data_IF_137533474248
#
_entry.id   IF_137533474248
#
_cell.length_a   1.000
_cell.length_b   1.000
_cell.length_c   1.000
_cell.angle_alpha   90.00
_cell.angle_beta   90.00
_cell.angle_gamma   90.00
#
_symmetry.space_group_name_H-M   'P 1'
#
loop_
_entity.id
_entity.type
_entity.pdbx_description
1 polymer ?
#
# COMPACT_ATOMS: atom_id res chain seq x y z
N UNK A 1 6.14 -41.24 73.86
CA UNK A 1 7.54 -41.64 73.51
C UNK A 1 7.65 -41.53 72.03
N UNK A 2 8.53 -40.79 71.27
CA UNK A 2 9.57 -40.55 70.20
C UNK A 2 8.58 -39.97 69.07
N UNK A 3 8.55 -39.57 68.65
CA UNK A 3 10.00 -38.47 67.86
C UNK A 3 9.39 -37.70 66.59
N UNK A 4 9.53 -36.30 66.23
CA UNK A 4 9.57 -35.74 65.17
C UNK A 4 10.68 -36.30 64.30
N UNK A 5 10.45 -35.67 63.00
CA UNK A 5 11.36 -35.75 61.84
C UNK A 5 10.87 -34.68 61.04
N UNK A 6 11.72 -33.59 60.92
CA UNK A 6 11.76 -32.25 60.17
C UNK A 6 12.21 -32.45 59.01
N UNK A 7 11.46 -32.02 57.75
CA UNK A 7 12.09 -32.45 56.34
C UNK A 7 12.04 -30.53 55.84
N UNK A 8 13.08 -29.90 56.18
CA UNK A 8 12.68 -28.64 55.48
C UNK A 8 14.19 -28.48 54.47
N UNK A 9 14.36 -28.45 53.59
CA UNK A 9 15.44 -27.95 52.52
C UNK A 9 15.50 -28.81 51.02
N UNK A 10 14.89 -28.03 50.26
CA UNK A 10 15.02 -28.35 49.30
C UNK A 10 14.28 -27.47 47.85
N UNK A 11 13.58 -26.45 48.36
CA UNK A 11 12.81 -25.98 47.46
C UNK A 11 14.13 -24.82 46.86
N UNK A 12 15.34 -24.31 47.32
CA UNK A 12 15.86 -23.48 47.51
C UNK A 12 17.20 -23.32 46.14
N UNK A 13 17.02 -24.41 45.69
CA UNK A 13 18.24 -24.81 44.37
C UNK A 13 17.75 -24.96 43.55
N UNK A 14 16.40 -25.45 43.05
CA UNK A 14 15.83 -25.73 42.22
C UNK A 14 15.24 -23.96 40.98
N UNK A 15 14.96 -23.41 42.32
CA UNK A 15 14.65 -21.98 41.64
C UNK A 15 15.88 -20.91 41.21
N UNK A 16 17.04 -21.73 41.66
CA UNK A 16 18.61 -21.21 41.35
C UNK A 16 18.89 -21.07 39.87
N UNK A 17 18.29 -22.54 39.45
CA UNK A 17 18.70 -23.18 38.26
C UNK A 17 18.18 -22.16 37.18
N UNK A 18 16.92 -21.40 37.36
CA UNK A 18 16.42 -20.98 35.98
C UNK A 18 17.10 -19.66 36.02
N UNK A 19 17.65 -19.13 36.31
CA UNK A 19 18.13 -17.97 36.16
C UNK A 19 19.03 -17.13 36.05
N UNK A 20 19.81 -18.07 35.42
CA UNK A 20 21.31 -18.26 34.15
C UNK A 20 21.25 -18.70 32.93
N UNK A 21 20.53 -18.21 32.29
CA UNK A 21 20.53 -18.60 30.65
C UNK A 21 20.80 -17.48 30.14
N UNK A 22 22.07 -16.63 30.24
CA UNK A 22 22.59 -15.78 29.48
C UNK A 22 22.48 -15.67 27.70
N UNK A 23 21.66 -15.12 27.27
CA UNK A 23 21.74 -14.99 25.78
C UNK A 23 22.50 -15.71 24.86
N UNK A 24 22.47 -16.86 24.70
CA UNK A 24 23.59 -17.15 23.66
C UNK A 24 23.93 -16.50 22.71
N UNK A 25 24.85 -15.65 22.58
CA UNK A 25 25.87 -15.05 21.54
C UNK A 25 25.45 -16.34 20.57
N UNK A 26 24.95 -15.94 19.47
CA UNK A 26 25.16 -17.15 18.29
C UNK A 26 26.34 -16.45 17.48
N UNK A 27 27.98 -16.82 17.93
CA UNK A 27 28.75 -16.41 17.30
C UNK A 27 28.87 -17.54 16.18
N UNK A 28 28.25 -17.54 15.08
CA UNK A 28 28.80 -18.17 13.74
C UNK A 28 29.85 -18.76 13.53
N UNK A 29 30.61 -19.82 13.38
CA UNK A 29 31.77 -20.22 13.21
C UNK A 29 32.38 -19.07 11.68
N UNK A 30 33.39 -19.49 11.40
CA UNK A 30 33.84 -18.58 10.37
C UNK A 30 34.18 -18.83 8.80
N UNK A 31 33.78 -20.32 9.21
CA UNK A 31 33.11 -20.84 8.05
C UNK A 31 31.98 -20.86 7.38
N UNK A 32 30.89 -20.97 8.37
CA UNK A 32 29.46 -20.29 8.40
C UNK A 32 28.88 -19.12 7.84
N UNK A 33 30.40 -18.27 8.32
CA UNK A 33 29.79 -16.61 8.18
C UNK A 33 30.38 -16.41 6.62
N UNK A 34 31.45 -17.00 6.39
CA UNK A 34 31.86 -17.19 4.68
C UNK A 34 30.86 -17.72 3.69
N UNK A 35 30.21 -18.40 4.01
CA UNK A 35 29.18 -19.52 2.89
C UNK A 35 28.22 -18.31 3.25
N UNK A 36 27.79 -17.72 4.20
CA UNK A 36 26.52 -16.90 4.78
C UNK A 36 26.29 -15.40 3.41
N UNK A 37 28.21 -14.71 3.29
CA UNK A 37 28.59 -13.96 3.05
C UNK A 37 28.38 -14.01 1.28
N UNK A 38 28.90 -15.64 1.00
CA UNK A 38 29.13 -15.61 -0.36
C UNK A 38 27.87 -16.09 -0.59
N UNK A 39 26.70 -16.37 -0.04
CA UNK A 39 24.81 -16.71 -0.99
C UNK A 39 24.80 -15.05 -0.70
N UNK A 40 24.75 -13.99 -0.18
CA UNK A 40 24.15 -12.47 -0.05
C UNK A 40 24.86 -12.05 -1.26
N UNK A 41 26.15 -11.55 -1.33
CA UNK A 41 26.68 -11.17 -2.37
C UNK A 41 26.17 -10.99 -3.46
N UNK A 42 25.94 -12.03 -4.08
CA UNK A 42 25.08 -12.25 -5.72
C UNK A 42 24.16 -11.25 -5.69
N UNK A 43 22.87 -11.94 -4.58
CA UNK A 43 21.55 -11.06 -4.79
C UNK A 43 22.26 -9.10 -4.20
N UNK A 44 22.96 -8.93 -2.92
CA UNK A 44 23.19 -7.82 -3.00
C UNK A 44 23.23 -6.92 -4.38
N UNK A 45 24.50 -7.59 -4.60
CA UNK A 45 25.18 -6.74 -5.88
C UNK A 45 24.30 -7.13 -7.29
N UNK A 46 23.36 -7.39 -7.36
CA UNK A 46 22.10 -7.50 -8.14
C UNK A 46 21.13 -6.14 -7.77
N UNK A 47 21.02 -6.58 -6.85
CA UNK A 47 20.03 -5.14 -6.10
C UNK A 47 20.97 -3.72 -6.20
N UNK A 48 22.07 -3.57 -6.26
CA UNK A 48 23.20 -2.58 -6.14
C UNK A 48 22.93 -1.71 -7.54
N UNK A 49 23.29 -3.40 -8.64
CA UNK A 49 23.42 -2.47 -9.89
C UNK A 49 21.87 -2.73 -10.36
N UNK A 50 20.81 -3.36 -10.15
CA UNK A 50 19.48 -3.33 -10.99
C UNK A 50 18.62 -2.44 -10.64
N UNK A 51 18.79 -2.16 -9.48
CA UNK A 51 17.92 -1.28 -8.33
C UNK A 51 18.55 0.35 -8.36
N UNK A 52 19.77 -0.03 -7.54
CA UNK A 52 20.27 1.43 -7.07
C UNK A 52 20.76 1.94 -8.93
N UNK A 53 21.54 1.10 -9.40
CA UNK A 53 22.34 1.73 -10.89
C UNK A 53 21.35 1.73 -11.48
N UNK A 54 20.31 1.68 -11.66
CA UNK A 54 19.21 1.61 -12.63
C UNK A 54 18.86 3.48 -12.03
N UNK A 55 18.22 3.32 -10.52
CA UNK A 55 17.60 5.18 -10.46
C UNK A 55 18.60 5.56 -10.59
N UNK A 56 19.74 6.04 -10.51
CA UNK A 56 21.17 6.64 -11.13
C UNK A 56 21.18 6.83 -12.16
N UNK A 57 21.20 5.73 -13.02
CA UNK A 57 20.97 6.31 -14.97
C UNK A 57 19.76 6.96 -14.78
N UNK A 58 18.98 6.37 -14.64
CA UNK A 58 17.32 7.43 -14.86
C UNK A 58 17.51 9.15 -14.14
N UNK A 59 18.51 9.11 -13.24
CA UNK A 59 18.55 10.68 -13.06
C UNK A 59 19.40 11.47 -13.60
N UNK A 60 20.57 10.89 -13.86
CA UNK A 60 21.84 11.14 -15.46
C UNK A 60 20.92 11.33 -16.47
N UNK A 61 20.31 10.25 -17.25
CA UNK A 61 19.40 10.81 -18.16
C UNK A 61 17.82 11.88 -18.28
N UNK A 62 17.73 11.90 -16.97
CA UNK A 62 16.50 13.39 -16.78
C UNK A 62 17.15 14.54 -16.99
N UNK A 63 18.77 15.08 -16.67
CA UNK A 63 19.20 16.00 -16.70
C UNK A 63 20.28 16.10 -18.18
N UNK A 64 19.86 14.78 -19.35
CA UNK A 64 20.51 15.24 -20.46
C UNK A 64 19.75 15.39 -21.20
N UNK A 65 19.87 15.82 -22.67
CA UNK A 65 18.74 15.37 -23.86
C UNK A 65 18.73 14.61 -24.91
N UNK A 66 18.00 13.73 -24.34
CA UNK A 66 17.60 12.39 -24.99
C UNK A 66 16.11 12.17 -25.66
N UNK A 67 15.98 12.94 -26.31
CA UNK A 67 14.57 13.04 -26.57
C UNK A 67 14.22 12.33 -28.01
N UNK A 68 15.43 11.85 -28.79
CA UNK A 68 14.79 10.88 -30.25
C UNK A 68 15.29 9.80 -29.97
N UNK A 69 15.24 9.10 -31.58
CA UNK A 69 15.66 7.59 -31.06
C UNK A 69 16.75 7.25 -31.04
N UNK A 70 17.96 8.21 -31.36
CA UNK A 70 19.29 7.96 -31.01
C UNK A 70 19.82 8.99 -29.77
N UNK A 71 20.40 8.10 -28.99
CA UNK A 71 21.00 8.94 -27.84
C UNK A 71 21.93 10.53 -28.32
N UNK A 72 21.59 10.57 -27.19
CA UNK A 72 22.00 12.12 -27.44
C UNK A 72 22.44 12.35 -25.66
N UNK A 73 23.74 13.33 -25.03
CA UNK A 73 24.10 13.35 -24.05
C UNK A 73 24.43 14.71 -23.57
N UNK A 74 23.87 15.66 -24.42
CA UNK A 74 24.33 16.75 -24.08
C UNK A 74 23.52 17.15 -22.60
N UNK A 75 24.29 17.80 -21.85
CA UNK A 75 24.01 17.93 -20.38
C UNK A 75 23.04 19.25 -20.28
N UNK A 76 21.72 19.74 -19.93
CA UNK A 76 20.63 20.35 -19.71
C UNK A 76 20.14 20.98 -18.39
N UNK A 77 20.68 20.35 -17.79
CA UNK A 77 20.44 20.42 -16.56
C UNK A 77 18.74 20.68 -16.04
N UNK A 78 18.18 21.34 -15.38
CA UNK A 78 16.94 21.45 -15.32
C UNK A 78 15.75 21.50 -15.68
N UNK A 79 16.70 21.56 -17.45
CA UNK A 79 15.19 22.01 -18.28
C UNK A 79 14.56 21.24 -18.68
N UNK A 80 14.36 19.83 -18.60
CA UNK A 80 13.41 18.93 -18.51
C UNK A 80 12.43 18.97 -17.31
N UNK A 81 12.67 19.12 -16.23
CA UNK A 81 11.91 19.65 -15.32
C UNK A 81 11.09 20.78 -15.41
N UNK A 82 11.34 21.59 -16.16
CA UNK A 82 10.80 23.10 -16.44
C UNK A 82 10.18 22.75 -17.33
N UNK A 83 10.15 22.11 -18.29
CA UNK A 83 9.22 21.60 -19.48
C UNK A 83 8.22 20.93 -18.94
N UNK A 84 8.31 19.85 -18.19
CA UNK A 84 7.77 18.96 -17.11
C UNK A 84 6.50 19.52 -16.64
N UNK A 85 6.87 20.24 -15.96
CA UNK A 85 5.66 21.23 -14.47
C UNK A 85 5.30 22.20 -15.57
N UNK A 86 5.61 22.58 -16.64
CA UNK A 86 5.01 23.46 -17.41
C UNK A 86 4.13 22.88 -18.58
N UNK A 87 3.80 21.63 -18.20
CA UNK A 87 2.82 21.05 -19.69
C UNK A 87 1.55 20.70 -18.72
N UNK A 88 0.93 20.77 -19.32
CA UNK A 88 -0.83 21.16 -18.91
C UNK A 88 -1.19 19.75 -18.39
N UNK A 89 -0.32 18.95 -19.42
CA UNK A 89 -1.15 17.03 -19.08
C UNK A 89 -0.52 16.59 -17.43
N UNK A 90 0.64 17.07 -17.35
CA UNK A 90 1.39 16.90 -16.08
C UNK A 90 1.14 17.16 -14.67
N UNK A 91 0.36 18.47 -15.12
CA UNK A 91 -0.38 19.31 -13.76
C UNK A 91 -1.80 18.59 -13.60
N UNK A 92 -2.49 18.10 -14.58
CA UNK A 92 -3.29 16.85 -14.71
C UNK A 92 -3.65 16.01 -14.35
N UNK A 93 -2.22 15.01 -14.22
CA UNK A 93 -1.69 13.71 -13.91
C UNK A 93 -1.65 14.01 -12.10
N UNK A 94 -0.62 15.38 -11.99
CA UNK A 94 -0.71 15.54 -10.45
C UNK A 94 -1.90 15.37 -9.61
N UNK A 95 -3.07 16.42 -10.71
CA UNK A 95 -4.38 16.83 -9.46
C UNK A 95 -5.28 15.50 -9.41
N UNK A 96 -4.92 14.13 -10.42
CA UNK A 96 -5.96 13.25 -10.52
C UNK A 96 -5.17 11.83 -9.75
N UNK A 97 -3.82 12.04 -9.41
CA UNK A 97 -3.55 11.28 -8.45
C UNK A 97 -3.81 11.71 -6.86
N UNK A 98 -3.50 13.15 -6.89
CA UNK A 98 -3.90 13.34 -5.50
C UNK A 98 -5.47 12.69 -4.90
N UNK A 99 -6.07 13.36 -6.11
CA UNK A 99 -7.84 13.00 -6.06
C UNK A 99 -7.91 11.67 -6.09
N UNK A 100 -7.41 10.90 -6.36
CA UNK A 100 -7.23 9.40 -6.56
C UNK A 100 -6.64 8.67 -4.82
N UNK A 101 -5.80 9.41 -4.58
CA UNK A 101 -5.01 8.81 -3.54
C UNK A 101 -5.85 8.61 -2.11
N UNK A 102 -6.46 10.49 -2.04
CA UNK A 102 -7.62 10.82 -1.08
C UNK A 102 -8.57 9.77 -1.21
N UNK A 103 -9.66 9.41 -2.24
CA UNK A 103 -10.76 8.99 -2.34
C UNK A 103 -10.17 7.55 -1.97
N UNK A 104 -9.16 6.81 -2.70
CA UNK A 104 -8.86 5.60 -2.07
C UNK A 104 -8.35 5.15 -1.32
N UNK A 105 -7.88 6.13 -0.96
CA UNK A 105 -6.86 5.36 0.55
C UNK A 105 -8.23 5.64 1.58
N UNK A 106 -9.34 6.36 1.29
CA UNK A 106 -10.13 6.59 2.48
C UNK A 106 -11.55 5.87 2.20
N UNK A 107 -11.71 5.39 0.91
CA UNK A 107 -12.44 4.50 1.00
C UNK A 107 -11.83 2.84 1.32
N UNK A 108 -10.31 2.40 1.00
CA UNK A 108 -9.81 1.39 1.41
C UNK A 108 -10.09 0.75 3.21
N UNK A 109 -9.47 2.09 3.92
CA UNK A 109 -9.14 2.32 5.16
C UNK A 109 -11.21 2.25 6.12
N UNK A 110 -11.78 3.06 4.86
CA UNK A 110 -13.04 2.53 5.74
C UNK A 110 -14.13 1.70 6.11
N UNK A 111 -14.35 1.05 4.38
CA UNK A 111 -14.73 -0.15 3.51
C UNK A 111 -13.67 -1.34 4.86
N UNK A 112 -12.65 -1.56 4.35
CA UNK A 112 -11.69 -2.54 5.44
C UNK A 112 -11.62 -2.18 6.54
N UNK A 113 -11.60 -1.46 7.19
CA UNK A 113 -11.78 -1.72 8.72
C UNK A 113 -13.40 -1.64 8.87
N UNK A 114 -14.20 -1.61 8.16
CA UNK A 114 -15.87 -1.89 8.42
C UNK A 114 -15.62 -3.08 8.20
N UNK A 115 -14.87 -4.33 7.06
CA UNK A 115 -15.12 -5.51 6.78
C UNK A 115 -14.26 -6.33 8.07
N UNK A 116 -13.54 -5.79 8.52
CA UNK A 116 -12.63 -6.20 9.83
C UNK A 116 -13.40 -6.14 10.98
N UNK A 117 -14.09 -5.02 11.41
CA UNK A 117 -15.14 -4.99 12.64
C UNK A 117 -16.22 -6.41 12.25
N UNK A 118 -16.62 -6.66 11.18
CA UNK A 118 -18.02 -7.54 10.63
C UNK A 118 -17.13 -8.80 11.21
N UNK A 119 -16.17 -9.41 10.64
CA UNK A 119 -15.51 -10.80 11.19
C UNK A 119 -15.03 -10.53 12.16
N UNK A 120 -14.16 -10.03 13.24
CA UNK A 120 -13.82 -9.71 14.69
C UNK A 120 -14.93 -10.35 15.46
N UNK A 121 -16.15 -10.14 15.36
CA UNK A 121 -17.61 -10.90 15.72
C UNK A 121 -17.11 -12.63 15.62
N UNK A 122 -16.56 -13.11 15.01
CA UNK A 122 -16.02 -14.93 15.01
C UNK A 122 -17.37 -14.97 14.59
N UNK A 123 -18.25 -14.74 13.22
CA UNK A 123 -19.41 -15.31 13.00
C UNK A 123 -19.05 -16.49 12.50
N UNK A 124 -20.30 -17.60 12.33
CA UNK A 124 -19.99 -18.70 11.40
C UNK A 124 -20.18 -18.31 10.17
N UNK A 125 -18.73 -19.20 9.48
CA UNK A 125 -18.35 -19.36 8.16
C UNK A 125 -17.23 -18.16 7.79
N UNK A 126 -16.56 -17.70 8.85
CA UNK A 126 -15.61 -16.57 8.50
C UNK A 126 -14.58 -16.98 7.75
N UNK A 127 -14.03 -17.88 7.67
CA UNK A 127 -12.84 -18.17 6.73
C UNK A 127 -13.50 -17.91 5.45
N UNK A 128 -14.76 -18.68 5.06
CA UNK A 128 -15.12 -18.09 3.45
C UNK A 128 -15.52 -16.63 2.97
N UNK A 129 -16.20 -15.91 4.15
CA UNK A 129 -16.06 -14.62 3.82
C UNK A 129 -14.74 -13.86 3.58
N UNK A 130 -14.08 -14.19 4.36
CA UNK A 130 -12.76 -13.49 4.38
C UNK A 130 -12.06 -14.15 3.19
N UNK A 131 -12.12 -15.37 2.58
CA UNK A 131 -11.65 -15.53 1.24
C UNK A 131 -12.15 -14.57 -0.08
N UNK A 132 -13.98 -14.46 -0.03
CA UNK A 132 -14.43 -13.93 -0.78
C UNK A 132 -13.97 -12.82 -0.76
N UNK A 133 -13.61 -11.88 0.34
CA UNK A 133 -13.28 -10.71 0.36
C UNK A 133 -11.54 -10.58 -0.08
N UNK A 134 -10.88 -11.38 -0.07
CA UNK A 134 -9.28 -11.65 -0.25
C UNK A 134 -10.13 -11.59 -1.65
N UNK A 135 -10.27 -12.54 -2.19
CA UNK A 135 -10.32 -12.82 -3.91
C UNK A 135 -9.70 -11.35 -4.41
N UNK A 136 -10.83 -10.52 -4.50
CA UNK A 136 -10.37 -9.93 -5.48
C UNK A 136 -9.04 -8.92 -5.74
N UNK A 137 -8.14 -8.95 -4.43
CA UNK A 137 -7.05 -8.18 -4.71
C UNK A 137 -6.12 -9.95 -4.87
N UNK A 138 -6.18 -11.38 -5.26
CA UNK A 138 -5.57 -11.77 -6.01
C UNK A 138 -5.82 -11.83 -7.29
N UNK A 139 -6.92 -11.05 -7.82
CA UNK A 139 -6.86 -11.14 -9.32
C UNK A 139 -5.76 -10.02 -9.97
N UNK A 140 -5.04 -10.14 -10.76
CA UNK A 140 -4.24 -9.34 -11.71
C UNK A 140 -5.19 -7.73 -11.80
N UNK A 141 -4.21 -6.68 -11.60
CA UNK A 141 -5.07 -5.23 -12.20
C UNK A 141 -5.54 -5.36 -13.49
N UNK A 142 -4.74 -6.06 -14.53
CA UNK A 142 -5.00 -6.12 -15.52
C UNK A 142 -6.08 -6.72 -16.06
N UNK A 143 -6.86 -7.52 -15.51
CA UNK A 143 -8.12 -8.41 -15.51
C UNK A 143 -9.20 -7.97 -14.99
N UNK A 144 -8.95 -7.29 -13.56
CA UNK A 144 -9.46 -6.84 -13.07
C UNK A 144 -10.17 -5.02 -13.93
N UNK A 145 -8.96 -4.63 -14.36
CA UNK A 145 -9.45 -3.42 -15.66
C UNK A 145 -10.20 -3.74 -16.61
N UNK A 146 -9.98 -4.72 -17.25
CA UNK A 146 -10.99 -5.10 -18.12
C UNK A 146 -12.23 -5.85 -17.91
N UNK A 147 -12.18 -6.44 -16.86
CA UNK A 147 -13.92 -6.83 -16.28
C UNK A 147 -14.51 -5.45 -16.40
N UNK A 148 -14.05 -4.66 -15.09
CA UNK A 148 -14.74 -3.31 -14.77
C UNK A 148 -15.22 -2.50 -15.82
N UNK A 149 -14.04 -2.29 -16.80
CA UNK A 149 -14.68 -1.95 -18.16
C UNK A 149 -16.03 -2.20 -18.71
N UNK A 150 -16.01 -3.53 -18.58
CA UNK A 150 -17.27 -4.28 -19.62
C UNK A 150 -18.14 -3.73 -18.68
N UNK A 151 -18.08 -3.44 -17.46
CA UNK A 151 -19.13 -3.66 -16.20
C UNK A 151 -19.73 -2.08 -15.97
N UNK A 152 -18.77 -1.09 -16.48
CA UNK A 152 -18.87 0.20 -16.43
C UNK A 152 -19.22 0.78 -17.89
N UNK A 153 -19.55 0.04 -19.03
CA UNK A 153 -19.51 0.45 -20.22
C UNK A 153 -21.11 0.88 -19.98
N UNK A 154 -20.85 2.48 -20.48
CA UNK A 154 -22.29 3.06 -20.47
C UNK A 154 -23.19 3.15 -21.23
N UNK A 155 -22.99 2.14 -22.06
CA UNK A 155 -24.48 1.56 -22.97
C UNK A 155 -24.54 -0.10 -22.87
N UNK A 156 -24.01 -0.85 -22.12
CA UNK A 156 -24.21 -2.09 -22.30
C UNK A 156 -24.15 -2.43 -20.69
N UNK A 157 -23.30 -1.83 -19.86
CA UNK A 157 -22.50 -2.32 -18.23
C UNK A 157 -24.05 -1.87 -17.24
N UNK A 158 -23.61 -1.94 -16.14
CA UNK A 158 -24.52 -1.66 -14.68
C UNK A 158 -25.79 -0.83 -15.08
N UNK A 159 -25.54 0.50 -16.17
CA UNK A 159 -26.20 1.18 -16.06
C UNK A 159 -27.43 0.91 -16.73
N UNK A 160 -27.74 -0.35 -17.53
CA UNK A 160 -28.40 -1.26 -17.90
C UNK A 160 -29.51 -1.87 -17.00
N UNK A 161 -28.66 -2.15 -15.56
CA UNK A 161 -29.50 -2.94 -14.55
C UNK A 161 -29.94 -1.42 -13.74
N UNK A 162 -29.61 -0.54 -14.18
CA UNK A 162 -30.37 0.26 -13.45
C UNK A 162 -31.86 0.72 -14.07
N UNK A 163 -31.61 0.89 -15.41
CA UNK A 163 -33.00 1.12 -16.45
C UNK A 163 -33.70 0.03 -16.16
N UNK A 164 -33.60 -1.22 -15.98
CA UNK A 164 -34.00 -2.52 -15.51
C UNK A 164 -35.14 -1.98 -14.33
N UNK A 165 -34.37 -1.53 -13.56
CA UNK A 165 -34.91 -0.99 -11.94
C UNK A 165 -35.32 0.05 -12.10
N UNK A 166 -35.37 0.81 -12.48
CA UNK A 166 -36.19 2.57 -12.80
C UNK A 166 -35.06 3.48 -12.08
N UNK A 167 -33.85 3.33 -11.91
CA UNK A 167 -33.17 3.77 -10.88
C UNK A 167 -32.30 4.89 -12.48
N UNK A 168 -32.67 5.57 -12.83
CA UNK A 168 -32.42 6.20 -14.22
C UNK A 168 -30.64 7.57 -13.42
N UNK A 169 -31.46 8.12 -12.33
CA UNK A 169 -30.82 9.05 -12.07
C UNK A 169 -29.58 8.56 -11.63
N UNK A 170 -28.67 7.33 -11.17
CA UNK A 170 -27.56 6.12 -10.71
C UNK A 170 -26.92 5.76 -12.53
N UNK A 171 -27.44 6.22 -13.52
CA UNK A 171 -26.67 6.45 -14.84
C UNK A 171 -25.93 7.07 -14.72
N UNK A 172 -24.60 6.91 -15.27
CA UNK A 172 -23.58 7.71 -15.25
C UNK A 172 -22.57 7.54 -16.51
N UNK A 173 -21.25 7.99 -17.14
CA UNK A 173 -20.40 8.00 -18.25
C UNK A 173 -19.51 7.03 -17.38
N UNK A 174 -19.64 6.44 -15.97
CA UNK A 174 -17.99 6.37 -15.15
C UNK A 174 -17.00 6.57 -15.71
N UNK A 175 -16.79 5.89 -16.33
CA UNK A 175 -15.16 5.87 -16.79
C UNK A 175 -14.72 6.95 -18.29
N UNK A 176 -15.98 7.26 -19.19
CA UNK A 176 -15.81 8.02 -19.84
C UNK A 176 -16.56 8.99 -20.00
N UNK A 177 -16.63 9.36 -18.37
CA UNK A 177 -16.52 10.85 -18.13
C UNK A 177 -15.54 11.75 -17.56
N UNK A 178 -15.86 13.19 -18.62
CA UNK A 178 -14.45 13.58 -18.12
C UNK A 178 -14.08 14.45 -16.44
N UNK A 179 -15.38 14.55 -15.78
CA UNK A 179 -15.43 15.02 -14.05
C UNK A 179 -15.47 13.65 -13.41
N UNK A 180 -15.56 12.46 -13.70
CA UNK A 180 -15.78 11.61 -12.79
C UNK A 180 -14.90 10.35 -12.72
N UNK A 181 -14.36 10.59 -13.94
CA UNK A 181 -13.26 8.80 -14.53
C UNK A 181 -12.61 8.69 -13.51
N UNK A 182 -11.74 9.78 -12.85
CA UNK A 182 -10.75 9.18 -11.77
C UNK A 182 -11.30 8.78 -10.79
N UNK A 183 -12.87 9.25 -10.21
CA UNK A 183 -13.61 8.18 -9.68
C UNK A 183 -13.78 6.84 -9.65
N UNK A 184 -14.52 6.91 -10.62
CA UNK A 184 -14.56 5.50 -11.93
C UNK A 184 -13.17 4.32 -11.19
N UNK A 185 -12.21 4.91 -11.13
CA UNK A 185 -10.89 4.12 -11.80
C UNK A 185 -10.85 3.91 -10.11
N UNK A 186 -11.28 5.08 -9.48
CA UNK A 186 -10.52 4.62 -7.71
C UNK A 186 -11.91 3.51 -7.23
N UNK A 187 -13.38 3.11 -7.40
CA UNK A 187 -14.09 2.48 -7.28
C UNK A 187 -13.42 0.67 -7.31
N UNK A 188 -12.90 0.68 -8.49
CA UNK A 188 -12.49 -0.54 -9.20
C UNK A 188 -11.22 -0.59 -8.28
N UNK A 189 -10.34 0.02 -8.35
CA UNK A 189 -9.13 0.10 -7.04
C UNK A 189 -9.34 -0.30 -5.51
N UNK A 190 -10.54 0.44 -5.05
CA UNK A 190 -10.85 -0.05 -3.51
C UNK A 190 -11.54 -1.50 -3.96
N UNK A 191 -12.13 -1.85 -4.79
CA UNK A 191 -13.08 -2.99 -4.57
C UNK A 191 -11.97 -4.22 -4.77
N UNK A 192 -10.69 -4.61 -5.22
CA UNK A 192 -9.56 -4.61 -5.40
C UNK A 192 -8.87 -4.60 -3.85
N UNK A 193 -8.70 -3.88 -3.37
CA UNK A 193 -7.76 -3.39 -1.94
C UNK A 193 -8.27 -3.55 -0.72
N UNK A 194 -9.57 -3.53 -0.68
CA UNK A 194 -10.30 -3.38 0.25
C UNK A 194 -9.93 -4.71 0.91
N UNK A 195 -10.09 -6.03 0.19
CA UNK A 195 -10.28 -7.06 1.41
C UNK A 195 -8.87 -7.60 1.89
N UNK A 196 -7.61 -7.10 1.24
CA UNK A 196 -6.42 -6.84 1.84
C UNK A 196 -6.31 -6.00 3.27
N UNK A 197 -6.55 -4.51 2.93
CA UNK A 197 -6.82 -3.72 4.31
C UNK A 197 -7.53 -4.00 5.41
N UNK A 198 -8.95 -5.19 4.73
CA UNK A 198 -9.65 -5.81 6.03
C UNK A 198 -8.77 -6.66 6.79
N UNK A 199 -7.67 -7.42 6.13
CA UNK A 199 -7.09 -8.70 6.93
C UNK A 199 -5.90 -7.50 7.64
N UNK A 200 -5.33 -6.67 7.02
CA UNK A 200 -4.78 -6.01 7.96
C UNK A 200 -5.15 -5.29 9.22
N UNK A 201 -6.46 -4.60 9.47
CA UNK A 201 -7.20 -4.08 10.45
C UNK A 201 -7.81 -5.75 11.28
N UNK A 202 -8.17 -6.68 10.71
CA UNK A 202 -8.37 -8.17 11.25
C UNK A 202 -7.32 -8.54 12.11
N UNK A 203 -6.38 -8.18 11.74
CA UNK A 203 -4.93 -8.93 12.55
C UNK A 203 -4.25 -8.04 13.79
N UNK A 204 -4.61 -6.44 13.19
CA UNK A 204 -4.52 -5.24 14.28
C UNK A 204 -5.69 -5.90 15.87
N UNK A 205 -7.18 -6.04 15.09
CA UNK A 205 -8.16 -6.08 16.56
C UNK A 205 -7.98 -7.46 17.09
N UNK A 206 -7.71 -8.34 16.27
CA UNK A 206 -6.80 -9.87 17.70
C UNK A 206 -5.65 -9.68 17.79
N UNK A 207 -4.76 -8.35 18.01
CA UNK A 207 -3.76 -8.64 18.79
C UNK A 207 -4.31 -7.87 19.62
N UNK A 208 -5.34 -7.27 19.67
CA UNK A 208 -5.51 -6.25 21.38
C UNK A 208 -5.87 -6.84 22.68
N UNK A 209 -4.71 -7.57 23.39
CA UNK A 209 -5.52 -8.39 24.87
C UNK A 209 -6.84 -7.99 24.95
N UNK A 210 -7.43 -8.95 25.68
CA UNK A 210 -9.18 -9.03 25.99
C UNK A 210 -9.27 -8.69 27.48
N UNK A 211 -8.12 -8.48 28.08
CA UNK A 211 -7.96 -6.98 29.28
C UNK A 211 -8.67 -5.90 29.03
N UNK A 212 -7.95 -5.22 28.04
CA UNK A 212 -8.20 -4.70 27.68
C UNK A 212 -9.31 -3.22 27.05
N UNK A 213 -10.44 -4.69 26.55
CA UNK A 213 -11.43 -4.40 25.97
C UNK A 213 -12.14 -4.92 27.71
N UNK A 214 -11.91 -5.75 28.70
CA UNK A 214 -12.79 -6.07 29.95
C UNK A 214 -12.64 -4.66 30.63
N UNK A 215 -11.37 -4.14 30.60
CA UNK A 215 -11.08 -2.82 31.27
C UNK A 215 -11.91 -1.57 31.43
N UNK A 216 -11.93 -1.30 29.44
CA UNK A 216 -12.17 -0.48 29.28
C UNK A 216 -14.17 -0.39 29.35
N UNK A 217 -14.65 -1.89 29.52
CA UNK A 217 -16.41 -1.82 30.07
C UNK A 217 -16.31 -1.65 31.48
N UNK A 218 -15.64 -1.98 31.99
CA UNK A 218 -15.26 -1.37 33.82
C UNK A 218 -15.59 -0.02 33.77
N UNK A 219 -15.06 0.19 32.65
CA UNK A 219 -14.82 1.80 33.19
C UNK A 219 -16.49 2.94 32.63
N UNK A 220 -17.18 1.67 31.98
CA UNK A 220 -17.89 2.11 31.03
C UNK A 220 -18.37 2.47 29.96
N UNK A 221 -16.65 2.35 28.99
CA UNK A 221 -16.56 2.43 27.90
C UNK A 221 -17.77 1.46 26.42
N UNK A 222 -18.68 1.19 25.91
CA UNK A 222 -19.18 0.02 25.35
C UNK A 222 -19.63 0.58 24.30
N UNK A 223 -19.94 -0.40 23.23
CA UNK A 223 -20.44 -0.12 22.13
C UNK A 223 -19.23 0.81 20.85
N UNK A 224 -19.75 2.03 20.50
CA UNK A 224 -19.28 2.99 20.41
C UNK A 224 -18.19 3.64 20.97
N UNK A 225 -18.52 3.80 21.77
CA UNK A 225 -17.45 4.43 22.65
C UNK A 225 -15.94 4.04 23.24
N UNK A 226 -16.09 2.19 23.03
CA UNK A 226 -15.08 1.56 22.82
C UNK A 226 -14.02 1.61 21.86
N UNK A 227 -14.76 1.31 20.78
CA UNK A 227 -14.32 1.67 19.47
C UNK A 227 -13.58 3.03 19.31
N UNK A 228 -14.29 4.34 19.78
CA UNK A 228 -13.68 5.80 19.12
C UNK A 228 -12.53 5.82 20.45
N UNK A 229 -12.94 5.50 21.55
CA UNK A 229 -11.70 5.87 22.43
C UNK A 229 -10.75 5.07 22.60
N UNK A 230 -10.96 3.63 22.60
CA UNK A 230 -9.97 2.70 22.83
C UNK A 230 -9.27 2.13 21.79
N UNK A 231 -10.44 1.15 20.93
CA UNK A 231 -9.76 0.16 19.92
C UNK A 231 -8.85 0.94 18.57
N UNK A 232 -9.72 2.27 18.19
CA UNK A 232 -9.22 3.07 17.10
C UNK A 232 -7.75 3.58 17.33
N UNK A 233 -7.65 4.08 18.49
CA UNK A 233 -6.23 4.83 19.09
C UNK A 233 -5.33 3.43 18.72
N UNK A 234 -5.84 2.39 19.64
CA UNK A 234 -4.75 1.42 18.96
C UNK A 234 -4.71 1.08 18.06
N UNK A 235 -5.11 1.22 17.01
CA UNK A 235 -4.97 0.71 15.21
C UNK A 235 -4.16 2.01 14.73
N UNK A 236 -3.83 3.01 15.37
CA UNK A 236 -3.19 3.85 14.36
C UNK A 236 -2.07 3.38 14.12
N UNK A 237 -1.23 2.15 14.35
CA UNK A 237 0.10 1.56 13.88
C UNK A 237 -0.16 0.88 12.59
N UNK A 238 -1.37 0.11 12.92
CA UNK A 238 -1.99 -0.69 11.66
C UNK A 238 -2.32 0.50 10.93
N UNK A 239 -3.32 1.63 10.78
CA UNK A 239 -3.50 2.59 9.89
C UNK A 239 -3.09 3.58 9.21
N UNK A 240 -1.67 3.79 9.91
CA UNK A 240 -0.30 4.17 9.26
C UNK A 240 0.28 3.53 8.26
N UNK A 241 0.41 2.27 8.61
CA UNK A 241 1.22 1.25 7.47
C UNK A 241 0.12 0.73 6.51
N UNK A 242 -1.21 0.75 6.61
CA UNK A 242 -2.35 0.51 5.83
C UNK A 242 -2.53 1.56 5.03
N UNK A 243 -2.47 3.04 5.43
CA UNK A 243 -1.98 4.25 4.44
C UNK A 243 -1.21 4.64 3.70
N UNK A 244 0.20 4.25 4.01
CA UNK A 244 1.62 4.50 3.02
C UNK A 244 1.42 3.15 2.32
N UNK A 245 0.97 1.84 2.07
CA UNK A 245 0.82 0.97 1.32
C UNK A 245 -0.44 1.54 0.05
N UNK A 246 -1.18 1.95 0.72
CA UNK A 246 -1.93 2.69 -0.44
C UNK A 246 -1.83 3.77 -1.31
N UNK A 247 -1.05 4.82 -0.20
CA UNK A 247 -0.10 5.84 -0.83
C UNK A 247 0.54 5.48 -1.93
N UNK A 248 1.44 4.68 -1.60
CA UNK A 248 2.46 4.36 -2.54
C UNK A 248 2.09 3.72 -3.67
N UNK A 249 0.63 2.60 -3.75
CA UNK A 249 -0.12 2.18 -4.29
C UNK A 249 -0.52 3.34 -5.78
N UNK A 250 -0.85 4.31 -4.48
CA UNK A 250 -1.91 5.43 -5.79
C UNK A 250 -0.62 6.25 -6.68
N UNK A 251 0.85 6.20 -6.16
CA UNK A 251 1.77 7.05 -7.09
C UNK A 251 1.70 5.93 -8.19
N UNK A 252 1.86 4.58 -8.11
CA UNK A 252 2.18 3.61 -9.27
C UNK A 252 0.77 3.32 -10.01
N UNK A 253 0.28 4.13 -9.70
CA UNK A 253 -1.60 3.75 -10.80
C UNK A 253 -1.21 3.48 -11.96
N UNK A 254 -1.23 2.40 -12.56
CA UNK A 254 -0.82 2.38 -14.09
C UNK A 254 -1.67 1.13 -14.46
N UNK A 255 -1.81 -0.46 -14.74
CA UNK A 255 -2.32 -1.54 -14.91
C UNK A 255 -3.65 -1.32 -14.78
N UNK A 256 -4.37 -0.77 -14.09
CA UNK A 256 -5.67 -0.50 -14.63
C UNK A 256 -6.44 0.71 -14.85
N UNK A 257 -5.62 1.68 -14.91
CA UNK A 257 -6.19 3.11 -15.83
C UNK A 257 -5.49 2.45 -17.48
N UNK A 258 -4.69 2.28 -17.94
CA UNK A 258 -4.46 2.01 -18.56
C UNK A 258 -4.74 0.76 -19.77
N UNK A 259 -5.76 0.13 -19.20
CA UNK A 259 -6.53 -0.94 -19.49
C UNK A 259 -8.02 -0.44 -19.45
N UNK A 260 -8.85 0.06 -18.39
CA UNK A 260 -10.03 1.06 -18.73
C UNK A 260 -9.92 1.43 -19.46
N UNK A 261 -9.11 2.60 -18.96
CA UNK A 261 -9.71 3.86 -19.71
C UNK A 261 -8.88 4.86 -20.56
N UNK A 262 -7.14 4.11 -20.91
CA UNK A 262 -6.37 4.85 -21.39
C UNK A 262 -6.15 6.04 -20.87
N UNK A 263 -5.75 7.44 -21.10
CA UNK A 263 -5.69 8.46 -20.68
C UNK A 263 -7.35 9.16 -19.94
N UNK A 264 -7.87 8.57 -20.49
CA UNK A 264 -9.43 9.12 -21.16
C UNK A 264 -9.65 10.26 -21.99
N UNK A 265 -10.89 10.99 -21.76
CA UNK A 265 -11.04 12.32 -22.91
C UNK A 265 -10.35 13.32 -21.61
N UNK A 266 -9.63 14.19 -22.48
CA UNK A 266 -8.96 15.34 -21.98
C UNK A 266 -8.15 15.21 -20.64
N UNK A 267 -7.16 13.98 -20.51
CA UNK A 267 -6.59 13.42 -19.66
C UNK A 267 -7.34 13.13 -18.34
N UNK A 268 -8.50 13.08 -18.56
CA UNK A 268 -9.18 12.80 -17.41
C UNK A 268 -9.35 11.60 -16.52
N UNK A 269 -8.34 10.29 -16.89
CA UNK A 269 -8.06 9.57 -16.10
C UNK A 269 -6.60 9.39 -16.12
N UNK A 270 -6.09 10.31 -16.50
CA UNK A 270 -4.07 9.99 -16.92
C UNK A 270 -3.39 10.18 -15.60
N UNK A 271 -2.26 9.43 -15.79
CA UNK A 271 -1.68 9.34 -14.35
C UNK A 271 0.09 9.71 -14.43
N UNK A 272 0.56 10.08 -13.82
CA UNK A 272 1.91 10.37 -13.85
C UNK A 272 2.87 8.64 -14.93
N UNK A 273 2.57 7.85 -14.05
CA UNK A 273 2.69 6.52 -14.42
C UNK A 273 2.65 6.44 -16.32
N UNK A 274 1.04 6.55 -16.20
CA UNK A 274 0.91 6.38 -17.86
C UNK A 274 1.86 7.67 -18.50
N UNK A 275 1.56 8.50 -18.09
CA UNK A 275 2.21 9.88 -18.93
C UNK A 275 3.87 9.68 -19.35
N UNK A 276 4.97 9.26 -18.28
CA UNK A 276 5.61 8.30 -18.50
C UNK A 276 5.49 7.10 -19.17
N UNK A 277 5.17 6.35 -19.65
CA UNK A 277 5.25 5.30 -20.60
C UNK A 277 4.98 5.83 -21.64
N UNK A 278 4.06 6.97 -21.73
CA UNK A 278 3.83 7.01 -22.90
C UNK A 278 4.56 8.16 -23.52
N UNK A 279 5.35 8.79 -22.76
CA UNK A 279 6.87 9.74 -23.41
C UNK A 279 7.64 8.86 -23.27
N UNK A 280 8.36 7.87 -22.66
CA UNK A 280 9.37 7.31 -22.83
C UNK A 280 8.96 6.07 -23.97
N UNK A 281 8.06 5.27 -23.71
CA UNK A 281 7.67 4.09 -24.77
C UNK A 281 7.51 4.50 -26.09
N UNK A 282 6.51 4.91 -26.04
CA UNK A 282 5.67 5.61 -27.46
C UNK A 282 6.19 6.77 -28.10
N UNK A 283 6.90 7.85 -27.19
CA UNK A 283 7.01 9.14 -28.02
C UNK A 283 8.46 8.64 -28.07
N UNK A 284 9.66 7.77 -27.56
CA UNK A 284 10.40 7.77 -27.45
C UNK A 284 11.62 9.14 -26.96
N UNK A 285 10.92 9.98 -25.68
CA UNK A 285 11.46 10.58 -25.68
C UNK A 285 11.98 10.58 -23.67
N UNK A 286 13.35 9.90 -23.91
CA UNK A 286 13.92 9.08 -23.14
C UNK A 286 14.23 10.35 -21.62
N UNK A 287 14.71 11.27 -21.98
CA UNK A 287 15.02 12.49 -21.25
C UNK A 287 13.79 12.88 -19.95
N UNK A 288 12.85 13.33 -20.67
CA UNK A 288 11.72 13.36 -20.26
C UNK A 288 10.95 12.89 -19.70
N UNK A 289 10.74 11.15 -20.31
CA UNK A 289 10.08 10.33 -19.44
C UNK A 289 11.05 9.62 -18.13
N UNK A 290 12.07 9.79 -18.06
CA UNK A 290 13.19 10.14 -16.72
C UNK A 290 12.84 11.28 -15.85
N UNK A 291 12.56 12.50 -15.77
CA UNK A 291 12.63 13.23 -15.66
C UNK A 291 10.67 13.06 -14.67
N UNK A 292 9.94 12.47 -15.10
CA UNK A 292 8.66 12.00 -14.47
C UNK A 292 8.89 11.15 -13.63
N UNK A 293 9.62 9.89 -14.10
CA UNK A 293 10.39 8.71 -13.60
C UNK A 293 11.16 9.22 -11.66
N UNK A 294 12.09 10.15 -11.94
CA UNK A 294 12.72 10.75 -10.75
C UNK A 294 11.14 11.74 -10.02
N UNK A 295 10.84 12.30 -10.40
CA UNK A 295 9.63 13.16 -9.68
C UNK A 295 8.62 12.46 -9.25
N UNK A 296 8.41 11.22 -9.48
CA UNK A 296 7.36 10.43 -9.15
C UNK A 296 8.50 9.34 -7.92
N UNK A 297 9.97 9.33 -8.27
CA UNK A 297 10.50 8.88 -7.02
C UNK A 297 10.72 9.80 -5.83
N UNK A 298 10.58 10.82 -6.18
CA UNK A 298 10.51 11.89 -4.83
C UNK A 298 9.50 12.20 -4.68
N UNK A 299 7.97 11.88 -4.99
CA UNK A 299 6.61 11.77 -4.10
C UNK A 299 6.64 10.88 -3.49
N UNK A 300 7.45 9.60 -3.56
CA UNK A 300 7.12 8.56 -3.20
C UNK A 300 7.72 8.45 -1.91
N UNK A 301 9.37 9.48 -2.00
CA UNK A 301 9.94 9.10 -0.42
C UNK A 301 9.71 10.09 0.05
N UNK A 302 8.24 11.40 -0.19
CA UNK A 302 7.55 12.26 0.63
C UNK A 302 7.24 11.40 1.39
N UNK A 303 6.20 10.54 1.26
CA UNK A 303 5.46 9.50 1.45
C UNK A 303 6.18 8.83 2.95
N UNK A 304 7.18 7.79 1.70
CA UNK A 304 7.75 6.95 2.84
C UNK A 304 8.60 7.61 4.22
N UNK A 305 9.34 8.72 3.92
CA UNK A 305 10.52 9.16 4.96
C UNK A 305 10.04 9.46 6.15
N UNK A 306 8.89 10.51 6.35
CA UNK A 306 8.13 10.72 7.11
C UNK A 306 7.61 9.68 7.90
N UNK A 307 6.85 8.71 7.55
CA UNK A 307 6.67 7.61 7.86
C UNK A 307 7.60 6.76 8.65
N UNK A 308 8.82 6.16 8.14
CA UNK A 308 9.91 5.65 8.99
C UNK A 308 10.34 6.28 10.18
N UNK A 309 10.67 7.71 10.25
CA UNK A 309 10.84 8.56 10.98
C UNK A 309 9.70 8.41 12.28
N UNK A 310 8.48 8.19 12.28
CA UNK A 310 7.27 8.18 12.66
C UNK A 310 7.37 6.95 13.18
N UNK A 311 7.82 5.55 12.60
CA UNK A 311 7.37 4.33 13.30
C UNK A 311 8.63 4.23 13.97
N UNK A 312 10.01 4.23 13.55
CA UNK A 312 10.95 4.07 14.59
C UNK A 312 11.11 4.93 15.73
N UNK A 313 10.34 5.97 15.77
CA UNK A 313 10.05 7.00 17.15
C UNK A 313 9.47 5.88 18.15
N UNK A 314 8.01 5.57 17.46
CA UNK A 314 7.04 4.64 17.96
C UNK A 314 7.58 3.19 18.74
N UNK A 315 8.56 2.58 18.36
CA UNK A 315 8.95 1.17 18.57
C UNK A 315 10.17 1.60 19.65
N UNK A 316 10.61 3.20 19.49
CA UNK A 316 11.69 3.41 20.82
C UNK A 316 10.79 3.62 22.26
N UNK A 317 9.90 4.05 21.99
CA UNK A 317 8.60 4.47 23.47
C UNK A 317 8.16 3.28 23.78
N UNK A 318 8.26 2.32 23.15
CA UNK A 318 7.55 0.85 23.58
C UNK A 318 8.47 -0.53 24.22
#
# INVERSE_FOLDING_TARGET
MAQGKVLGAGGGEAARAVARRSPRRFTLPRGDMLLAILALVPSMLAVGIFVYGFILWTGYISLVNWNDALPTYDFVGLRNYQRLFATERFQIDLRNTAIFAVLFMTQCIIIGFGLALLLDQRIRGENVFRTIFLLPFAISSVVTGVAWRWLMNPGSGINRLFEYAHLDFLKSGWYTSPRIGIAAVTIVATWQMSGYVMSLYLAGLRSIPSEIREAAAIDGATGFALYRHVIIPLLTPVTLSAAILLGTYSLRLFDITVVMTSSGQGFSTDTPALFMFATTFQSNKFSQGSAIAVVMLLLALLLIVPYMIISARTEKNQ
#
